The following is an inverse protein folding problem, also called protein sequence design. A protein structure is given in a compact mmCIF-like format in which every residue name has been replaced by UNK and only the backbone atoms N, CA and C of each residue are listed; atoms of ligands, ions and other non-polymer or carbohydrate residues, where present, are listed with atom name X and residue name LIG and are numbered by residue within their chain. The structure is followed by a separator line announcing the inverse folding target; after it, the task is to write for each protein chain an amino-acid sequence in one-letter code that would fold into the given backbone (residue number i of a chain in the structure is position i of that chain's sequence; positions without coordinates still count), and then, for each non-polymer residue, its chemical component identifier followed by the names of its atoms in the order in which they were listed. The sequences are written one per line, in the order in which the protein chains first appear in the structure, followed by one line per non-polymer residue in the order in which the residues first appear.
data_IF_133978701255
#
_entry.id   IF_133978701255
#
_cell.length_a   1.000
_cell.length_b   1.000
_cell.length_c   1.000
_cell.angle_alpha   90.00
_cell.angle_beta   90.00
_cell.angle_gamma   90.00
#
_symmetry.space_group_name_H-M   'P 1'
#
loop_
_entity.id
_entity.type
_entity.pdbx_description
1 polymer ?
#
# COMPACT_ATOMS: atom_id res chain seq x y z
N UNK A 1 0.67 -14.04 -21.25
CA UNK A 1 -0.49 -14.82 -19.97
C UNK A 1 0.40 -15.00 -18.93
N UNK A 2 -0.04 -13.77 -18.15
CA UNK A 2 0.86 -14.06 -16.81
C UNK A 2 0.08 -14.63 -15.52
N UNK A 3 1.02 -15.25 -15.70
CA UNK A 3 0.54 -17.00 -14.37
C UNK A 3 0.27 -16.25 -13.41
N UNK A 4 -1.50 -16.59 -12.96
CA UNK A 4 -1.84 -15.58 -11.64
C UNK A 4 -1.18 -16.57 -10.34
N UNK A 5 -0.23 -15.46 -9.68
CA UNK A 5 0.21 -16.35 -8.68
C UNK A 5 -0.65 -16.94 -7.54
N UNK A 6 -0.67 -17.96 -6.91
CA UNK A 6 -1.43 -18.12 -5.62
C UNK A 6 -0.56 -17.39 -4.56
N UNK A 7 -0.96 -16.60 -3.83
CA UNK A 7 0.02 -16.07 -2.52
C UNK A 7 -0.17 -17.09 -1.35
N UNK A 8 1.27 -16.67 -0.44
CA UNK A 8 1.46 -17.64 0.22
C UNK A 8 0.74 -16.84 1.20
N UNK A 9 0.31 -17.63 2.39
CA UNK A 9 -0.53 -16.91 3.66
C UNK A 9 0.69 -18.00 4.58
N UNK A 10 1.10 -17.31 5.77
CA UNK A 10 1.99 -17.58 6.75
C UNK A 10 1.38 -17.11 7.66
N UNK A 11 0.85 -18.04 9.06
CA UNK A 11 -0.11 -17.39 10.07
C UNK A 11 -0.39 -18.96 10.64
N UNK A 12 -0.34 -18.88 12.11
CA UNK A 12 -0.90 -20.17 12.89
C UNK A 12 -2.37 -20.02 13.61
N UNK A 13 -2.67 -19.25 12.74
CA UNK A 13 -4.74 -18.89 13.61
C UNK A 13 -5.04 -19.24 12.63
N UNK A 14 -5.38 -20.20 12.45
CA UNK A 14 -6.82 -21.19 11.39
C UNK A 14 -7.98 -20.02 11.03
N UNK A 15 -8.36 -19.31 11.93
CA UNK A 15 -9.16 -18.50 11.81
C UNK A 15 -8.83 -17.06 10.96
N UNK A 16 -7.39 -16.81 10.90
CA UNK A 16 -7.20 -15.43 9.77
C UNK A 16 -6.62 -16.13 8.78
N UNK A 17 -6.55 -17.26 8.37
CA UNK A 17 -6.38 -17.89 7.28
C UNK A 17 -7.73 -18.44 6.53
N UNK A 18 -8.71 -18.76 7.30
CA UNK A 18 -9.95 -18.52 6.61
C UNK A 18 -10.52 -17.43 6.25
N UNK A 19 -10.29 -15.85 6.91
CA UNK A 19 -10.74 -15.09 6.34
C UNK A 19 -10.14 -14.81 5.23
N UNK A 20 -8.55 -14.22 5.54
CA UNK A 20 -7.52 -14.68 3.97
C UNK A 20 -8.01 -15.07 2.70
N UNK A 21 -8.19 -16.37 2.90
CA UNK A 21 -9.04 -17.22 1.54
C UNK A 21 -9.92 -16.86 1.34
N UNK A 22 -11.24 -16.39 2.15
CA UNK A 22 -12.85 -15.93 1.77
C UNK A 22 -12.12 -14.48 1.00
N UNK A 23 -11.53 -13.33 2.09
CA UNK A 23 -11.52 -12.17 1.17
C UNK A 23 -10.54 -11.65 0.04
N UNK A 24 -9.72 -12.69 -0.36
CA UNK A 24 -8.83 -12.94 -1.64
C UNK A 24 -9.47 -13.59 -2.50
N UNK A 25 -10.53 -14.05 -2.52
CA UNK A 25 -11.43 -14.82 -3.10
C UNK A 25 -10.52 -16.38 -3.67
N UNK A 26 -10.00 -16.65 -3.25
CA UNK A 26 -9.48 -17.78 -3.19
C UNK A 26 -9.66 -19.51 -3.51
N UNK A 27 -11.52 -19.42 -3.66
CA UNK A 27 -11.85 -20.90 -4.07
C UNK A 27 -11.53 -21.60 -4.72
N UNK A 28 -11.06 -20.90 -5.84
CA UNK A 28 -10.48 -22.27 -6.67
C UNK A 28 -8.89 -22.60 -6.78
N UNK A 29 -7.96 -22.01 -5.96
CA UNK A 29 -6.72 -22.57 -5.51
C UNK A 29 -6.17 -22.30 -4.35
N UNK A 30 -5.77 -23.49 -4.22
CA UNK A 30 -5.14 -23.53 -2.72
C UNK A 30 -3.88 -23.00 -2.49
N UNK A 31 -3.99 -22.30 -1.44
CA UNK A 31 -2.69 -21.41 -1.16
C UNK A 31 -2.09 -21.99 -0.44
N UNK A 32 -0.73 -21.93 -0.68
CA UNK A 32 0.83 -22.12 0.49
C UNK A 32 0.43 -21.96 1.65
N UNK A 33 0.04 -22.74 2.83
CA UNK A 33 0.16 -22.27 3.81
C UNK A 33 1.39 -22.74 4.69
N UNK A 34 1.47 -21.65 5.28
CA UNK A 34 3.30 -21.84 6.43
C UNK A 34 2.54 -21.55 8.00
N UNK A 35 3.27 -22.13 8.89
CA UNK A 35 2.53 -21.83 10.35
C UNK A 35 3.57 -20.95 10.93
N UNK A 36 5.14 -20.64 10.41
CA UNK A 36 5.99 -19.83 11.41
C UNK A 36 6.71 -18.90 10.00
N UNK A 37 7.30 -18.22 10.78
CA UNK A 37 8.63 -17.52 10.50
C UNK A 37 9.87 -17.53 9.89
N UNK A 38 9.56 -18.97 10.57
CA UNK A 38 10.79 -20.09 10.25
C UNK A 38 10.73 -20.91 8.70
N UNK A 39 9.75 -21.33 8.39
CA UNK A 39 9.14 -21.85 7.56
C UNK A 39 9.36 -21.53 6.14
N UNK A 40 8.89 -19.85 6.36
CA UNK A 40 9.26 -19.42 5.13
C UNK A 40 10.72 -18.67 4.93
N UNK A 41 10.98 -18.96 5.93
CA UNK A 41 12.75 -18.97 5.99
C UNK A 41 13.42 -20.19 5.20
N UNK A 42 13.22 -20.83 5.51
CA UNK A 42 13.33 -22.32 5.19
C UNK A 42 12.78 -22.52 3.63
N UNK A 43 12.00 -21.90 3.12
CA UNK A 43 11.20 -22.01 1.90
C UNK A 43 11.88 -21.77 0.83
N UNK A 44 12.44 -22.70 -0.09
CA UNK A 44 13.04 -22.68 -1.59
C UNK A 44 12.51 -21.76 -2.09
N UNK A 45 12.95 -20.82 -2.88
CA UNK A 45 12.41 -19.62 -3.86
C UNK A 45 11.50 -20.33 -5.02
N UNK A 46 9.94 -19.36 -5.01
CA UNK A 46 9.70 -18.85 -6.12
C UNK A 46 9.67 -17.62 -6.51
N UNK A 47 9.93 -16.98 -7.75
CA UNK A 47 10.57 -15.66 -8.03
C UNK A 47 9.03 -14.56 -7.78
N UNK A 48 8.79 -13.99 -7.22
CA UNK A 48 7.73 -12.92 -7.44
C UNK A 48 6.48 -13.13 -6.12
N UNK A 49 6.59 -14.41 -5.55
CA UNK A 49 5.83 -14.90 -4.74
C UNK A 49 5.07 -13.58 -3.87
N UNK A 50 3.54 -13.37 -3.92
CA UNK A 50 3.18 -12.21 -2.46
C UNK A 50 3.39 -13.39 -1.29
N UNK A 51 3.47 -13.03 -0.05
CA UNK A 51 3.10 -13.72 0.86
C UNK A 51 2.48 -12.66 1.91
N UNK A 52 1.58 -12.84 2.14
CA UNK A 52 0.60 -12.56 2.94
C UNK A 52 1.14 -13.04 4.80
N UNK A 53 1.64 -12.24 5.64
CA UNK A 53 2.88 -12.87 7.03
C UNK A 53 1.74 -12.09 7.94
N UNK A 54 1.34 -12.83 8.72
CA UNK A 54 0.94 -12.75 10.19
C UNK A 54 1.93 -11.92 11.38
N UNK A 55 1.79 -10.77 11.31
CA UNK A 55 2.46 -10.15 12.14
C UNK A 55 2.39 -10.55 14.06
N UNK A 56 1.55 -11.10 13.89
CA UNK A 56 0.95 -11.54 15.76
C UNK A 56 1.52 -13.39 15.89
N UNK A 57 2.82 -13.83 14.92
CA UNK A 57 3.43 -14.66 14.80
C UNK A 57 4.32 -14.99 15.88
N UNK A 58 4.58 -15.67 16.86
CA UNK A 58 5.70 -15.56 17.66
C UNK A 58 7.27 -15.98 17.08
N UNK A 59 8.17 -15.09 17.29
CA UNK A 59 9.35 -15.13 16.95
C UNK A 59 9.49 -14.33 15.54
N UNK A 60 8.79 -13.44 15.37
CA UNK A 60 8.94 -12.65 14.10
C UNK A 60 10.40 -11.88 14.73
N UNK A 61 11.49 -11.77 13.93
CA UNK A 61 12.41 -11.12 14.46
C UNK A 61 12.04 -9.23 13.84
N UNK A 62 12.60 -8.35 14.43
CA UNK A 62 13.13 -7.17 14.81
C UNK A 62 13.27 -6.41 13.08
N UNK A 63 12.36 -5.55 13.11
CA UNK A 63 12.69 -4.95 11.37
C UNK A 63 14.09 -4.33 11.18
N UNK A 64 15.02 -4.34 11.92
CA UNK A 64 16.37 -4.20 11.45
C UNK A 64 17.04 -5.52 11.17
N UNK A 65 16.44 -6.80 11.39
CA UNK A 65 17.11 -8.01 11.67
C UNK A 65 17.87 -8.60 9.52
N UNK A 66 18.35 -9.16 9.94
CA UNK A 66 18.72 -9.70 8.01
C UNK A 66 18.21 -10.72 8.03
N UNK A 67 17.18 -11.22 8.83
CA UNK A 67 16.20 -12.32 8.14
C UNK A 67 14.97 -11.72 7.47
N UNK A 68 14.60 -10.01 7.34
CA UNK A 68 13.98 -9.19 6.23
C UNK A 68 14.96 -9.45 5.19
N UNK A 69 15.89 -8.90 5.03
CA UNK A 69 16.65 -8.27 4.15
C UNK A 69 16.95 -9.75 2.97
N UNK A 70 16.70 -11.03 3.98
CA UNK A 70 17.32 -12.50 3.08
C UNK A 70 15.99 -12.50 2.31
N UNK A 71 14.41 -12.31 3.27
CA UNK A 71 13.38 -12.64 2.44
C UNK A 71 13.34 -12.07 1.38
N UNK A 72 13.33 -10.33 1.37
CA UNK A 72 12.96 -9.73 0.25
C UNK A 72 13.97 -9.26 -0.73
N UNK A 73 15.23 -8.75 -0.75
CA UNK A 73 16.83 -8.91 -1.17
C UNK A 73 17.09 -10.41 -2.17
N UNK A 74 17.13 -11.40 -1.03
CA UNK A 74 17.72 -11.98 -1.87
C UNK A 74 17.05 -13.32 -2.01
N UNK A 75 15.60 -13.46 -1.58
CA UNK A 75 14.86 -14.35 -2.26
C UNK A 75 13.60 -13.56 -2.68
N UNK A 76 13.73 -12.55 -3.00
CA UNK A 76 12.79 -11.75 -4.03
C UNK A 76 11.26 -11.90 -3.52
N UNK A 77 11.07 -11.80 -2.35
CA UNK A 77 9.60 -12.04 -2.15
C UNK A 77 8.82 -11.04 -1.59
N UNK A 78 7.80 -10.79 -2.24
CA UNK A 78 6.41 -9.21 -2.32
C UNK A 78 5.88 -9.47 -0.64
N UNK A 79 6.23 -9.26 0.24
CA UNK A 79 5.66 -9.50 1.69
C UNK A 79 4.84 -8.38 2.01
N UNK A 80 2.97 -8.50 2.15
CA UNK A 80 2.02 -7.59 2.84
C UNK A 80 2.33 -8.17 4.15
N UNK A 81 2.80 -7.27 5.17
CA UNK A 81 2.61 -7.57 6.63
C UNK A 81 1.06 -7.41 7.31
N UNK A 82 0.83 -7.69 8.18
CA UNK A 82 -0.81 -8.08 8.33
C UNK A 82 -0.51 -7.96 9.98
N UNK A 83 -1.33 -7.07 10.72
CA UNK A 83 -1.11 -6.76 12.18
C UNK A 83 -2.89 -6.52 12.66
N UNK A 84 -2.83 -7.48 13.57
CA UNK A 84 -3.96 -7.02 15.04
C UNK A 84 -4.19 -6.17 15.09
N UNK A 85 -3.33 -5.30 15.69
CA UNK A 85 -2.85 -4.08 15.61
C UNK A 85 -2.27 -3.04 15.29
N UNK A 86 -2.75 -2.49 13.88
CA UNK A 86 -1.86 -1.98 13.27
C UNK A 86 -1.12 -0.56 14.13
N UNK A 87 -0.09 -0.43 13.91
CA UNK A 87 0.34 0.82 14.14
C UNK A 87 1.13 1.43 13.05
N UNK A 88 1.53 3.00 12.99
CA UNK A 88 1.92 3.91 12.01
C UNK A 88 3.49 3.44 12.33
N UNK A 89 4.15 3.59 13.25
CA UNK A 89 5.80 3.13 13.46
C UNK A 89 5.83 1.51 13.01
N UNK A 90 4.91 0.59 12.84
CA UNK A 90 5.39 -0.80 12.15
C UNK A 90 5.12 -0.45 11.05
N UNK A 91 4.14 0.56 10.37
CA UNK A 91 4.00 0.33 8.95
C UNK A 91 5.52 1.07 8.43
N UNK A 92 6.16 2.12 8.89
CA UNK A 92 6.77 2.55 8.36
C UNK A 92 7.48 1.57 8.52
N UNK A 93 8.45 1.14 9.50
CA UNK A 93 9.49 0.14 9.71
C UNK A 93 9.02 -0.91 9.13
N UNK A 94 8.22 -1.65 8.70
CA UNK A 94 8.05 -2.67 7.18
C UNK A 94 8.12 -2.15 6.07
N UNK A 95 8.19 -0.84 5.40
CA UNK A 95 8.46 -0.30 4.23
C UNK A 95 9.81 -0.20 4.19
N UNK A 96 10.12 0.26 5.08
CA UNK A 96 11.58 0.92 5.44
C UNK A 96 12.95 -0.84 5.72
N UNK A 97 11.88 -1.33 5.56
CA UNK A 97 12.33 -3.19 5.62
C UNK A 97 12.25 -3.96 4.13
N UNK A 98 11.13 -3.32 3.53
CA UNK A 98 11.06 -3.26 1.97
C UNK A 98 9.84 -3.74 2.00
N UNK A 99 9.29 -4.33 3.19
CA UNK A 99 7.65 -5.20 2.69
C UNK A 99 6.93 -4.53 1.55
N UNK A 100 5.81 -4.44 0.63
CA UNK A 100 5.25 -4.18 -0.17
C UNK A 100 3.50 -3.32 0.26
N UNK A 101 3.79 -3.69 1.29
CA UNK A 101 2.21 -2.89 1.98
C UNK A 101 2.26 -3.45 3.43
N UNK A 102 1.13 -2.96 4.30
CA UNK A 102 1.34 -2.98 5.51
C UNK A 102 -0.05 -2.66 6.07
N UNK A 103 -0.95 -3.69 6.52
CA UNK A 103 -2.09 -3.38 6.74
C UNK A 103 -3.07 -4.35 8.05
N UNK A 104 -4.22 -3.78 8.28
CA UNK A 104 -5.16 -4.95 9.60
C UNK A 104 -4.87 -6.06 9.20
N UNK A 105 -4.84 -7.28 10.07
CA UNK A 105 -5.41 -8.53 9.99
C UNK A 105 -6.29 -9.18 8.80
N UNK A 106 -7.09 -8.42 9.87
CA UNK A 106 -8.86 -9.13 9.45
C UNK A 106 -9.46 -7.58 8.16
N UNK A 107 -8.66 -7.02 7.77
CA UNK A 107 -9.65 -5.68 6.70
C UNK A 107 -10.31 -6.29 6.08
N UNK A 108 -11.82 -5.79 5.86
CA UNK A 108 -12.60 -6.25 4.75
C UNK A 108 -12.27 -7.05 3.44
N UNK A 109 -13.26 -7.42 2.90
CA UNK A 109 -12.58 -8.29 1.70
C UNK A 109 -12.60 -7.07 0.51
N UNK A 110 -12.77 -6.15 0.16
CA UNK A 110 -13.12 -5.16 -0.66
C UNK A 110 -10.98 -4.43 -0.44
N UNK A 111 -11.03 -4.29 0.44
CA UNK A 111 -9.39 -3.74 1.00
C UNK A 111 -8.48 -5.14 1.05
N UNK A 112 -8.36 -6.34 1.13
CA UNK A 112 -8.11 -7.01 1.01
C UNK A 112 -7.35 -7.22 -0.86
N UNK A 113 -8.70 -7.17 -1.24
CA UNK A 113 -8.80 -7.30 -2.76
C UNK A 113 -7.79 -6.68 -3.52
N UNK A 114 -7.87 -4.66 -2.78
CA UNK A 114 -6.89 -3.97 -3.37
C UNK A 114 -5.97 -3.60 -3.58
N UNK A 115 -5.65 -4.19 -1.68
CA UNK A 115 -3.70 -4.47 -1.32
C UNK A 115 -3.05 -5.61 -2.67
N UNK A 116 -4.37 -6.94 -2.86
CA UNK A 116 -3.47 -8.08 -3.47
C UNK A 116 -3.69 -7.35 -5.09
N UNK A 117 -4.16 -6.52 -5.39
CA UNK A 117 -4.01 -6.20 -6.80
C UNK A 117 -3.21 -5.17 -6.89
N UNK A 118 -2.69 -4.08 -5.84
CA UNK A 118 -2.09 -2.86 -5.76
C UNK A 118 -0.82 -3.55 -5.99
N UNK A 119 -0.25 -4.49 -4.92
CA UNK A 119 1.32 -5.79 -4.89
C UNK A 119 1.44 -6.31 -5.91
N UNK A 120 0.11 -7.20 -6.59
CA UNK A 120 0.17 -7.67 -8.01
C UNK A 120 0.80 -7.27 -8.92
N UNK A 121 0.47 -5.42 -8.88
CA UNK A 121 0.57 -4.74 -10.35
C UNK A 121 2.17 -4.36 -10.44
N UNK A 122 2.99 -4.43 -8.97
CA UNK A 122 4.39 -4.25 -8.77
C UNK A 122 4.07 -2.77 -8.00
N UNK A 123 3.48 -2.75 -7.26
CA UNK A 123 3.42 -1.61 -6.86
C UNK A 123 3.37 -1.27 -4.90
N UNK A 124 3.63 -0.39 -4.47
CA UNK A 124 3.21 -0.58 -2.72
C UNK A 124 2.32 -0.43 -2.23
N UNK A 125 1.43 -1.06 -1.29
CA UNK A 125 0.11 -0.41 -0.41
C UNK A 125 0.95 0.50 0.60
N UNK A 126 -0.32 1.26 0.80
CA UNK A 126 0.23 2.24 2.36
C UNK A 126 -1.13 2.19 2.28
N UNK A 127 -1.44 2.38 3.40
CA UNK A 127 -2.99 2.74 4.16
C UNK A 127 -2.81 4.19 4.37
N UNK A 128 -4.54 4.44 4.26
CA UNK A 128 -4.71 5.77 3.78
C UNK A 128 -4.15 6.52 5.29
N UNK A 129 -3.94 6.31 6.68
CA UNK A 129 -3.78 7.34 7.40
C UNK A 129 -2.21 7.29 7.50
N UNK A 130 -1.44 6.24 7.68
CA UNK A 130 0.25 6.84 6.82
C UNK A 130 0.28 7.72 5.96
N UNK A 131 -0.44 7.41 4.60
CA UNK A 131 -0.01 8.07 3.46
C UNK A 131 -0.74 10.05 3.67
N UNK A 132 -1.78 10.07 4.85
CA UNK A 132 -1.78 11.27 5.47
C UNK A 132 -0.85 11.75 6.44
N UNK A 133 0.05 11.24 6.78
CA UNK A 133 0.71 11.64 8.32
C UNK A 133 1.71 11.67 7.08
N UNK A 134 2.50 11.07 6.24
CA UNK A 134 3.45 11.55 4.97
C UNK A 134 3.73 12.25 3.94
N UNK A 135 2.20 12.74 3.85
CA UNK A 135 1.97 14.06 3.26
C UNK A 135 1.72 14.95 4.41
N UNK A 136 1.10 15.06 5.46
CA UNK A 136 1.44 16.29 6.65
C UNK A 136 2.93 16.21 7.00
N UNK A 137 3.68 15.69 6.99
CA UNK A 137 5.09 15.47 7.03
C UNK A 137 6.27 16.19 6.47
N UNK A 138 5.51 15.85 4.90
CA UNK A 138 6.38 16.22 3.85
C UNK A 138 5.48 18.08 3.46
N UNK A 139 4.72 18.53 3.59
CA UNK A 139 4.05 20.00 3.97
C UNK A 139 4.72 20.71 5.11
N UNK A 140 5.07 20.16 6.55
CA UNK A 140 6.13 20.60 7.62
C UNK A 140 7.13 20.74 7.15
N UNK A 141 7.68 19.95 5.71
CA UNK A 141 9.29 19.75 5.57
C UNK A 141 9.44 20.88 4.33
N UNK A 142 8.52 21.05 3.85
CA UNK A 142 8.37 22.12 2.69
C UNK A 142 7.77 23.59 3.12
N UNK A 143 7.67 24.01 4.52
CA UNK A 143 7.34 25.55 4.83
C UNK A 143 8.77 25.92 5.46
N UNK A 144 10.01 25.17 5.36
CA UNK A 144 11.62 25.86 5.77
C UNK A 144 11.23 26.42 3.89
N UNK A 145 11.50 27.87 3.64
CA UNK A 145 12.38 28.50 2.83
C UNK A 145 12.46 27.78 1.67
N UNK A 146 12.11 27.06 0.80
CA UNK A 146 12.89 26.76 -0.81
C UNK A 146 12.24 27.06 -1.74
N UNK A 147 13.41 27.40 -2.42
CA UNK A 147 13.38 27.67 -4.01
C UNK A 147 12.17 27.56 -4.65
N UNK A 148 11.03 28.35 -4.62
CA UNK A 148 10.69 28.46 -6.32
C UNK A 148 10.23 27.15 -7.17
N UNK A 149 9.34 26.17 -6.55
CA UNK A 149 8.62 24.84 -6.88
C UNK A 149 7.82 25.36 -8.23
N UNK A 150 8.23 25.21 -9.65
CA UNK A 150 7.39 25.87 -10.60
C UNK A 150 6.05 25.04 -10.87
N UNK A 151 4.48 25.61 -10.13
CA UNK A 151 3.40 24.85 -10.50
C UNK A 151 2.82 24.86 -11.92
N UNK A 152 3.98 23.97 -12.46
CA UNK A 152 3.86 23.08 -14.14
C UNK A 152 2.70 22.48 -13.82
N UNK A 153 2.65 21.97 -13.03
CA UNK A 153 1.80 20.34 -12.70
C UNK A 153 0.17 20.61 -12.93
N UNK A 154 0.05 21.95 -12.86
CA UNK A 154 -1.75 22.97 -12.68
C UNK A 154 -2.20 22.98 -14.43
N UNK A 155 -1.22 22.82 -15.41
CA UNK A 155 -1.30 23.70 -16.63
C UNK A 155 -2.32 22.67 -17.47
N UNK A 156 -2.07 21.27 -17.13
CA UNK A 156 -2.55 20.12 -17.68
C UNK A 156 -4.18 19.76 -17.51
N UNK A 157 -4.34 20.38 -16.09
CA UNK A 157 -5.83 20.55 -15.28
C UNK A 157 -6.75 21.35 -15.61
N UNK A 158 -8.43 20.66 -15.85
CA UNK A 158 -9.19 21.74 -15.13
C UNK A 158 -9.19 22.24 -14.13
N UNK A 159 -10.00 23.45 -13.78
CA UNK A 159 -10.42 23.74 -12.57
C UNK A 159 -11.03 22.93 -11.43
N UNK A 160 -12.05 22.06 -11.74
CA UNK A 160 -12.37 20.83 -11.16
C UNK A 160 -11.38 19.79 -10.79
N UNK A 161 -10.37 19.54 -11.71
CA UNK A 161 -9.11 18.59 -11.09
C UNK A 161 -8.42 19.07 -10.10
N UNK A 162 -7.76 20.31 -10.71
CA UNK A 162 -7.13 20.77 -9.93
C UNK A 162 -7.25 20.66 -8.09
N UNK A 163 -8.71 21.42 -8.12
CA UNK A 163 -9.29 21.04 -7.03
C UNK A 163 -9.38 19.58 -5.94
N UNK A 164 -9.87 18.97 -7.12
CA UNK A 164 -9.97 17.71 -6.47
C UNK A 164 -8.16 16.91 -6.34
N UNK A 165 -7.64 17.28 -6.76
CA UNK A 165 -6.40 16.79 -6.88
C UNK A 165 -5.46 17.44 -5.62
N UNK A 166 -5.62 18.97 -5.13
CA UNK A 166 -5.04 19.82 -4.21
C UNK A 166 -5.46 18.67 -2.91
N UNK A 167 -7.08 18.37 -2.67
CA UNK A 167 -7.40 17.80 -1.68
C UNK A 167 -6.57 16.47 -1.31
N UNK A 168 -6.96 15.83 -2.82
CA UNK A 168 -5.79 14.29 -2.62
C UNK A 168 -5.00 14.18 -2.34
N UNK A 169 -3.82 15.41 -2.74
CA UNK A 169 -2.32 15.38 -2.25
C UNK A 169 -2.53 16.01 -1.41
N UNK A 170 -3.23 16.46 -0.29
CA UNK A 170 -3.33 16.90 0.93
C UNK A 170 -3.93 16.01 1.97
N UNK A 171 -4.04 14.74 1.74
CA UNK A 171 -4.67 13.56 2.41
C UNK A 171 -5.86 13.15 2.34
N UNK A 172 -6.62 14.22 1.88
CA UNK A 172 -8.31 13.87 2.29
C UNK A 172 -9.06 13.02 1.19
N UNK A 173 -9.87 11.80 2.32
CA UNK A 173 -10.31 10.59 1.23
C UNK A 173 -11.19 10.94 0.64
N UNK A 174 -11.80 10.17 -0.34
CA UNK A 174 -12.52 10.41 -1.48
C UNK A 174 -14.13 11.32 -0.44
N UNK A 175 -14.19 10.34 0.44
CA UNK A 175 -15.61 10.70 1.12
C UNK A 175 -15.61 12.58 1.10
N UNK A 176 -14.59 12.98 2.15
CA UNK A 176 -14.08 14.31 2.68
C UNK A 176 -14.19 14.91 1.33
N UNK A 177 -13.24 14.58 0.14
CA UNK A 177 -13.17 15.32 -0.97
C UNK A 177 -14.81 15.30 -1.95
N UNK A 178 -15.58 14.46 -1.69
CA UNK A 178 -17.11 14.72 -2.54
C UNK A 178 -17.85 15.29 -1.50
N UNK A 179 -17.89 15.36 0.27
CA UNK A 179 -17.94 16.31 0.82
C UNK A 179 -17.52 17.89 0.48
N UNK A 180 -16.22 18.37 1.13
CA UNK A 180 -15.72 19.43 0.23
C UNK A 180 -16.09 19.86 -1.26
N UNK A 181 -15.97 19.28 -2.22
CA UNK A 181 -16.34 19.59 -3.55
C UNK A 181 -18.01 19.54 -4.26
N UNK A 182 -19.30 18.89 -2.79
CA UNK A 182 -20.10 18.61 -3.58
C UNK A 182 -20.59 17.76 -4.59
N UNK A 183 -19.89 16.86 -5.05
CA UNK A 183 -20.08 16.11 -5.81
C UNK A 183 -20.39 14.41 -5.04
N UNK A 184 -20.41 13.39 -6.17
CA UNK A 184 -20.12 11.69 -5.88
C UNK A 184 -18.98 11.77 -5.52
N UNK A 185 -18.41 10.19 -4.23
CA UNK A 185 -17.36 9.59 -4.37
C UNK A 185 -17.24 9.03 -5.98
N UNK A 186 -17.84 8.54 -6.84
CA UNK A 186 -17.94 7.99 -7.74
C UNK A 186 -17.67 9.12 -8.73
N UNK A 187 -17.70 10.45 -8.40
CA UNK A 187 -17.23 11.09 -9.24
C UNK A 187 -15.70 12.08 -8.99
N UNK A 188 -15.21 11.50 -7.60
CA UNK A 188 -14.26 11.87 -7.04
C UNK A 188 -13.29 11.18 -7.81
N UNK A 189 -13.24 9.59 -8.09
CA UNK A 189 -13.05 8.71 -8.46
C UNK A 189 -12.65 8.87 -10.01
N UNK A 190 -13.43 9.51 -10.94
CA UNK A 190 -13.72 9.59 -12.17
C UNK A 190 -12.36 11.11 -12.26
N UNK A 191 -12.54 11.89 -11.60
CA UNK A 191 -11.56 13.61 -11.75
C UNK A 191 -10.05 12.76 -11.00
N UNK A 192 -9.79 11.89 -10.12
CA UNK A 192 -8.95 11.42 -9.62
C UNK A 192 -7.70 10.45 -11.43
N UNK A 193 -8.92 9.82 -11.58
CA UNK A 193 -8.25 8.79 -12.87
C UNK A 193 -8.16 10.10 -14.12
N UNK A 194 -8.78 10.85 -14.17
CA UNK A 194 -8.20 12.18 -15.56
C UNK A 194 -6.87 12.69 -14.73
N UNK A 195 -6.99 12.92 -13.57
CA UNK A 195 -5.47 13.51 -13.17
C UNK A 195 -4.25 12.50 -13.02
N UNK A 196 -4.40 11.62 -12.78
CA UNK A 196 -3.30 10.34 -12.73
C UNK A 196 -3.09 10.34 -14.47
N UNK A 197 -4.02 10.00 -15.42
CA UNK A 197 -3.46 10.28 -16.57
C UNK A 197 -2.83 11.58 -17.66
N UNK A 198 -3.53 12.57 -17.13
CA UNK A 198 -2.84 13.46 -17.81
C UNK A 198 -1.37 14.40 -16.67
N UNK A 199 -1.74 13.94 -15.93
CA UNK A 199 0.00 14.11 -15.23
C UNK A 199 1.34 13.17 -15.40
N UNK A 200 0.64 11.90 -15.87
CA UNK A 200 1.12 10.35 -16.15
C UNK A 200 1.63 9.66 -14.80
N UNK A 201 1.25 10.03 -14.10
CA UNK A 201 1.23 9.33 -12.87
C UNK A 201 0.59 8.14 -12.33
N UNK A 202 0.52 7.01 -11.31
CA UNK A 202 -0.23 6.09 -11.57
C UNK A 202 -0.96 5.48 -10.28
N UNK A 203 -0.35 6.57 -9.11
CA UNK A 203 -1.20 6.81 -7.91
C UNK A 203 -1.07 7.38 -6.71
N UNK A 204 -1.87 7.70 -5.95
CA UNK A 204 -1.86 8.97 -4.72
C UNK A 204 -0.50 9.76 -4.51
N UNK A 205 0.27 8.89 -3.88
CA UNK A 205 1.58 9.37 -3.61
C UNK A 205 2.54 9.96 -4.30
N UNK A 206 2.26 9.80 -5.87
CA UNK A 206 2.89 10.46 -7.23
C UNK A 206 2.35 12.11 -6.99
N UNK A 207 0.90 12.09 -6.59
CA UNK A 207 0.53 12.86 -7.14
C UNK A 207 0.44 13.66 -6.06
N UNK A 208 0.53 13.16 -4.84
CA UNK A 208 0.88 14.03 -3.70
C UNK A 208 2.36 14.51 -3.64
N UNK A 209 3.46 13.92 -4.04
CA UNK A 209 4.97 14.39 -4.64
C UNK A 209 4.51 15.38 -5.48
N UNK A 210 4.30 15.60 -6.46
CA UNK A 210 4.44 16.38 -7.85
C UNK A 210 3.37 17.36 -7.35
N UNK A 211 2.81 17.34 -6.39
CA UNK A 211 1.93 18.38 -6.09
C UNK A 211 2.77 19.34 -5.03
N UNK A 212 3.52 18.70 -4.37
CA UNK A 212 4.20 19.61 -3.23
C UNK A 212 5.81 19.67 -3.57
N UNK A 213 6.49 19.17 -5.07
CA UNK A 213 7.60 19.31 -5.56
C UNK A 213 8.53 18.78 -5.12
N UNK A 214 8.14 17.14 -4.24
CA UNK A 214 9.11 16.57 -3.82
C UNK A 214 9.88 15.69 -4.80
N UNK A 215 10.73 15.62 -5.39
CA UNK A 215 11.52 14.74 -6.17
C UNK A 215 11.95 13.29 -5.72
#
# INVERSE_FOLDING_TARGET
MRQTTVPLLVSNDIGLLKHWRKGLHLKSKVPIELSSFTELLERSRRKEDIVWLDMNLPNIPEWDSGAWQNLIHVKELRIIAASSNPSDGDAIAALEAGCVGYCHAYSDSATLMQIDQVTKAGHIWIGTNLMQQLIQSANRAATLPAATSSNTWQHSLTAREREVAKLAANGASNLQISEACGISERTVKAHLSAVFEKLGITDRLQLALKVHGIQ
#
